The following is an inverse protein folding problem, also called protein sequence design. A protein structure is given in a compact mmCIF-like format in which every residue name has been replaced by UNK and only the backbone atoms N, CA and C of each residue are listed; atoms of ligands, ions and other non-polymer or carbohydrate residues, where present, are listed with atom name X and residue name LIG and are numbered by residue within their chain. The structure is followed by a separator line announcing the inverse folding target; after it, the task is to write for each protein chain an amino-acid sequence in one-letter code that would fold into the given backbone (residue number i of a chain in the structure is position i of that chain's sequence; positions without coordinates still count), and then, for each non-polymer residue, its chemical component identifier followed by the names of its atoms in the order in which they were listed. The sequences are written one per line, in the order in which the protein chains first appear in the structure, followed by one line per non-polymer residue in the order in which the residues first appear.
data_IF_308983424494
#
_entry.id   IF_308983424494
#
_cell.length_a   1.000
_cell.length_b   1.000
_cell.length_c   1.000
_cell.angle_alpha   90.00
_cell.angle_beta   90.00
_cell.angle_gamma   90.00
#
_symmetry.space_group_name_H-M   'P 1'
#
loop_
_entity.id
_entity.type
_entity.pdbx_description
1 polymer ?
#
# COMPACT_ATOMS: atom_id res chain seq x y z
N UNK A 1 24.00 -7.98 -9.71
CA UNK A 1 24.16 -7.42 -8.10
C UNK A 1 22.88 -7.68 -8.10
N UNK A 2 21.88 -8.76 -6.87
CA UNK A 2 21.02 -8.29 -6.61
C UNK A 2 21.11 -7.58 -5.21
N UNK A 3 19.70 -6.12 -5.64
CA UNK A 3 19.87 -5.03 -4.92
C UNK A 3 19.82 -5.34 -3.40
N UNK A 4 20.60 -5.13 -2.77
CA UNK A 4 20.54 -5.07 -1.15
C UNK A 4 19.42 -4.32 -0.74
N UNK A 5 18.77 -3.74 -1.43
CA UNK A 5 16.94 -2.67 -1.18
C UNK A 5 16.24 -3.74 -1.26
N UNK A 6 16.18 -4.80 -2.46
CA UNK A 6 14.74 -5.50 -2.31
C UNK A 6 15.28 -6.76 -1.57
N UNK A 7 15.88 -6.99 -1.05
CA UNK A 7 16.46 -7.90 -0.08
C UNK A 7 15.93 -7.49 1.60
N UNK A 8 15.82 -5.94 1.81
CA UNK A 8 15.50 -5.30 2.61
C UNK A 8 13.94 -5.64 2.72
N UNK A 9 13.52 -4.55 1.52
CA UNK A 9 12.49 -4.82 1.30
C UNK A 9 11.13 -6.30 1.32
N UNK A 10 11.81 -7.31 0.92
CA UNK A 10 11.38 -8.56 1.15
C UNK A 10 11.65 -9.22 2.34
N UNK A 11 11.98 -8.52 3.55
CA UNK A 11 11.69 -8.64 4.90
C UNK A 11 10.71 -8.37 5.29
N UNK A 12 9.60 -7.41 4.29
CA UNK A 12 8.40 -6.84 5.15
C UNK A 12 7.29 -7.52 3.68
N UNK A 13 7.70 -8.13 2.56
CA UNK A 13 6.56 -8.49 1.74
C UNK A 13 6.98 -8.37 0.68
N UNK A 14 6.37 -9.11 -0.77
CA UNK A 14 6.85 -8.87 -1.73
C UNK A 14 6.60 -7.82 -2.64
N UNK A 15 7.52 -6.98 -2.99
CA UNK A 15 7.59 -5.26 -3.41
C UNK A 15 7.87 -5.98 -4.88
N UNK A 16 7.50 -5.02 -5.42
CA UNK A 16 7.47 -4.91 -7.80
C UNK A 16 8.13 -3.59 -7.28
N UNK A 17 9.27 -4.08 -8.55
CA UNK A 17 9.43 -2.53 -8.69
C UNK A 17 9.02 -0.88 -8.95
N UNK A 18 7.88 -1.18 -9.68
CA UNK A 18 6.68 -0.33 -9.76
C UNK A 18 6.35 0.14 -8.49
N UNK A 19 6.55 -0.37 -7.10
CA UNK A 19 6.27 0.06 -5.72
C UNK A 19 7.60 0.87 -5.37
N UNK A 20 8.48 1.01 -5.79
CA UNK A 20 9.82 2.16 -5.49
C UNK A 20 10.13 3.08 -6.80
N UNK A 21 10.35 3.66 -6.28
CA UNK A 21 10.72 4.96 -6.83
C UNK A 21 12.22 5.33 -6.51
N UNK A 22 13.00 6.10 -7.30
CA UNK A 22 14.06 6.72 -7.14
C UNK A 22 14.25 8.27 -6.67
N UNK A 23 14.82 8.76 -5.39
CA UNK A 23 14.31 10.46 -5.03
C UNK A 23 15.92 11.02 -4.73
N UNK A 24 16.08 12.02 -4.88
CA UNK A 24 16.90 12.95 -4.65
C UNK A 24 16.62 13.47 -3.26
N UNK A 25 17.89 13.11 -1.88
CA UNK A 25 17.42 13.36 -0.65
C UNK A 25 18.84 13.76 -0.40
N UNK A 26 18.66 15.16 -0.15
CA UNK A 26 20.18 16.01 0.34
C UNK A 26 21.05 15.64 -0.47
N UNK A 27 21.06 15.81 -1.95
CA UNK A 27 21.60 15.96 -2.82
C UNK A 27 22.18 14.22 -3.00
N UNK A 28 21.40 13.32 -2.81
CA UNK A 28 22.14 11.69 -2.96
C UNK A 28 20.90 10.91 -3.57
N UNK A 29 20.96 9.97 -4.52
CA UNK A 29 19.76 9.25 -4.94
C UNK A 29 19.52 8.19 -3.58
N UNK A 30 18.26 8.22 -3.53
CA UNK A 30 17.69 7.24 -2.06
C UNK A 30 16.66 6.48 -2.90
N UNK A 31 16.48 5.49 -2.53
CA UNK A 31 15.07 4.78 -2.85
C UNK A 31 14.10 5.10 -1.80
N UNK A 32 13.22 5.27 -2.33
CA UNK A 32 11.42 5.46 -1.46
C UNK A 32 10.56 4.59 -2.21
N UNK A 33 9.65 4.33 -1.26
CA UNK A 33 8.55 3.69 -1.68
C UNK A 33 7.32 4.58 -2.60
N UNK A 34 6.97 4.11 -3.59
CA UNK A 34 5.75 5.36 -4.77
C UNK A 34 4.61 5.24 -3.46
N UNK A 35 3.14 5.52 -3.91
CA UNK A 35 2.30 5.54 -3.15
C UNK A 35 1.61 4.26 -2.64
N UNK A 36 1.74 3.28 -3.66
CA UNK A 36 1.45 2.35 -3.86
C UNK A 36 2.02 1.59 -3.06
N UNK A 37 3.35 1.29 -3.04
CA UNK A 37 4.41 0.91 -2.10
C UNK A 37 4.11 0.78 -0.35
N UNK A 38 4.02 2.20 -0.09
CA UNK A 38 3.23 2.39 0.98
C UNK A 38 2.02 1.84 1.45
N UNK A 39 0.78 1.80 0.76
CA UNK A 39 -0.22 1.35 0.90
C UNK A 39 0.50 -0.68 1.37
N UNK A 40 1.20 -1.31 0.37
CA UNK A 40 1.67 -2.37 0.69
C UNK A 40 2.17 -2.38 1.48
N UNK A 41 3.25 -1.55 2.14
CA UNK A 41 4.00 -2.12 3.45
C UNK A 41 2.68 -1.54 5.03
N UNK A 42 2.29 -0.80 4.64
CA UNK A 42 1.18 -0.59 5.45
C UNK A 42 0.22 -1.73 6.07
N UNK A 43 0.07 -2.45 4.72
CA UNK A 43 -0.86 -3.95 4.49
C UNK A 43 0.05 -4.81 5.51
N UNK A 44 1.33 -4.92 4.45
CA UNK A 44 2.32 -6.24 5.36
C UNK A 44 2.52 -5.65 7.15
N UNK A 45 2.47 -4.57 7.53
CA UNK A 45 2.77 -4.21 9.11
C UNK A 45 1.45 -4.33 9.49
N UNK A 46 0.15 -4.88 9.19
CA UNK A 46 -1.35 -5.03 9.86
C UNK A 46 -0.43 -6.76 9.62
N UNK A 47 -0.76 -7.36 8.87
CA UNK A 47 -0.76 -9.03 8.03
C UNK A 47 0.58 -9.50 9.23
N UNK A 48 1.41 -8.99 9.37
CA UNK A 48 2.87 -9.61 9.59
C UNK A 48 2.78 -9.30 11.21
N UNK A 49 2.79 -8.03 11.73
CA UNK A 49 3.14 -7.35 13.15
C UNK A 49 1.89 -7.15 14.07
N UNK A 50 0.57 -7.07 13.33
CA UNK A 50 -0.52 -7.02 14.10
C UNK A 50 -0.73 -5.81 14.79
N UNK A 51 0.01 -4.30 13.72
CA UNK A 51 -0.19 -2.88 13.95
C UNK A 51 -1.90 -2.31 13.54
N UNK A 52 -2.40 -2.24 14.53
CA UNK A 52 -3.45 -1.59 14.71
C UNK A 52 -3.62 -0.11 14.18
N UNK A 53 -2.70 0.58 14.12
CA UNK A 53 -2.79 1.64 13.37
C UNK A 53 -2.86 1.33 11.62
N UNK A 54 -1.88 0.37 11.48
CA UNK A 54 -1.83 0.05 10.16
C UNK A 54 -3.26 -0.75 9.34
N UNK A 55 -3.65 -1.32 10.24
CA UNK A 55 -5.29 -1.67 9.72
C UNK A 55 -6.28 -0.44 9.46
N UNK A 56 -6.18 0.80 10.40
CA UNK A 56 -7.07 1.88 10.77
C UNK A 56 -6.39 2.51 9.55
N UNK A 57 -5.68 2.91 8.75
CA UNK A 57 -4.87 2.90 7.68
C UNK A 57 -5.51 2.66 6.22
N UNK A 58 -5.56 1.33 6.53
CA UNK A 58 -5.60 0.32 5.55
C UNK A 58 -7.30 0.37 5.39
N UNK A 59 -7.95 0.51 6.70
CA UNK A 59 -9.53 0.62 6.10
C UNK A 59 -9.83 2.35 5.50
N UNK A 60 -8.95 3.21 5.76
CA UNK A 60 -8.88 4.14 5.01
C UNK A 60 -9.03 4.19 3.65
N UNK A 61 -7.66 3.43 3.04
CA UNK A 61 -7.45 2.93 2.00
C UNK A 61 -8.75 2.18 1.24
N UNK A 62 -9.21 1.70 2.09
CA UNK A 62 -10.75 1.07 1.47
C UNK A 62 -11.92 2.06 1.23
N UNK A 63 -11.91 3.00 2.32
CA UNK A 63 -12.50 4.03 2.31
C UNK A 63 -12.24 5.10 0.60
N UNK A 64 -11.05 5.67 0.41
CA UNK A 64 -10.78 6.56 -0.41
C UNK A 64 -11.35 5.23 -1.68
N UNK A 65 -10.80 4.01 -2.21
CA UNK A 65 -11.02 3.79 -2.97
C UNK A 65 -12.18 2.87 -3.29
N UNK A 66 -13.44 3.47 -2.59
CA UNK A 66 -14.78 3.39 -2.48
C UNK A 66 -15.52 4.37 -3.02
N UNK A 67 -15.09 5.68 -2.84
CA UNK A 67 -15.26 7.15 -3.13
C UNK A 67 -14.56 7.30 -4.67
N UNK A 68 -13.73 6.74 -4.99
CA UNK A 68 -13.05 6.83 -6.59
C UNK A 68 -14.25 5.67 -7.45
N UNK A 69 -14.98 5.08 -6.94
CA UNK A 69 -15.31 3.91 -7.99
C UNK A 69 -15.24 2.34 -8.04
N UNK A 70 -14.89 1.72 -6.51
CA UNK A 70 -14.90 0.55 -6.03
C UNK A 70 -16.49 0.31 -5.73
N UNK A 71 -17.32 -0.27 -6.51
CA UNK A 71 -18.83 -0.24 -6.27
C UNK A 71 -19.54 -1.07 -5.09
N UNK A 72 -18.60 -1.65 -4.31
CA UNK A 72 -18.96 -2.56 -3.04
C UNK A 72 -19.01 -2.20 -1.99
N UNK A 73 -18.43 -0.74 -1.70
CA UNK A 73 -18.16 0.25 -0.91
C UNK A 73 -17.11 -0.15 0.39
N UNK A 74 -16.91 1.33 0.99
CA UNK A 74 -15.54 0.62 2.12
C UNK A 74 -15.66 -0.40 2.96
N UNK A 75 -16.46 -0.87 3.95
CA UNK A 75 -16.63 -1.94 4.70
C UNK A 75 -16.68 -3.35 3.69
N UNK A 76 -17.28 -3.73 3.19
CA UNK A 76 -17.41 -4.84 1.57
C UNK A 76 -16.03 -5.13 1.15
N UNK A 77 -15.32 -3.76 0.90
CA UNK A 77 -14.09 -3.79 0.69
C UNK A 77 -12.62 -4.13 1.39
N UNK A 78 -13.15 -3.64 3.02
CA UNK A 78 -11.98 -4.27 4.24
C UNK A 78 -12.56 -5.45 3.83
N UNK A 79 -13.72 -6.21 4.09
CA UNK A 79 -13.92 -7.03 4.65
C UNK A 79 -13.75 -8.40 3.77
N UNK A 80 -13.90 -7.95 2.38
CA UNK A 80 -13.06 -8.92 1.03
C UNK A 80 -11.80 -9.07 1.09
N UNK A 81 -10.64 -7.92 1.82
CA UNK A 81 -9.54 -7.83 2.05
C UNK A 81 -8.99 -8.94 3.66
N UNK A 82 -9.77 -8.26 4.48
CA UNK A 82 -9.30 -9.39 5.49
C UNK A 82 -9.90 -10.70 5.64
N UNK A 83 -10.47 -11.37 4.53
CA UNK A 83 -10.77 -13.19 4.19
C UNK A 83 -9.59 -13.18 3.26
N UNK A 84 -8.83 -12.34 2.34
CA UNK A 84 -7.63 -12.94 2.19
C UNK A 84 -6.82 -13.50 2.79
N UNK A 85 -6.15 -14.03 2.26
CA UNK A 85 -4.36 -14.22 2.71
C UNK A 85 -3.34 -13.02 2.75
N UNK A 86 -2.39 -12.93 2.90
CA UNK A 86 -1.17 -12.14 2.65
C UNK A 86 -1.05 -11.44 1.64
N UNK A 87 -0.46 -12.71 0.44
CA UNK A 87 -0.21 -12.61 -0.69
C UNK A 87 -1.45 -12.56 -1.75
N UNK A 88 -2.41 -12.96 -1.34
CA UNK A 88 -3.61 -12.31 -2.02
C UNK A 88 -4.51 -11.23 -2.05
N UNK A 89 -4.09 -10.83 -0.60
CA UNK A 89 -4.35 -9.07 -0.31
C UNK A 89 -3.57 -8.33 -1.00
N UNK A 90 -1.97 -8.43 -0.74
CA UNK A 90 -1.26 -7.49 -1.94
C UNK A 90 -1.48 -7.35 -3.11
N UNK A 91 -1.83 -8.75 -3.89
CA UNK A 91 -2.73 -8.46 -5.26
C UNK A 91 -3.64 -8.00 -5.58
N UNK A 92 -4.56 -7.89 -4.36
CA UNK A 92 -5.56 -7.23 -4.50
C UNK A 92 -5.49 -5.63 -4.34
N UNK A 93 -4.53 -5.28 -3.73
CA UNK A 93 -4.17 -3.61 -3.32
C UNK A 93 -3.78 -3.48 -4.48
N UNK A 94 -2.91 -4.00 -4.74
CA UNK A 94 -2.32 -3.96 -6.48
C UNK A 94 -3.26 -3.44 -7.36
N UNK A 95 -4.48 -4.43 -7.74
CA UNK A 95 -5.18 -4.42 -8.63
C UNK A 95 -6.22 -3.29 -8.34
N UNK A 96 -6.78 -2.77 -7.06
CA UNK A 96 -7.28 -1.66 -6.50
C UNK A 96 -6.88 -0.41 -6.45
N UNK A 97 -5.89 -0.75 -6.35
CA UNK A 97 -5.15 0.60 -6.26
C UNK A 97 -4.68 1.51 -7.37
N UNK A 98 -4.78 0.30 -8.87
CA UNK A 98 -4.37 0.68 -9.95
C UNK A 98 -5.69 1.10 -11.14
N UNK A 99 -6.84 0.69 -10.23
CA UNK A 99 -8.31 1.02 -10.88
C UNK A 99 -8.60 2.22 -10.48
N UNK A 100 -8.46 2.37 -9.20
CA UNK A 100 -8.99 3.23 -8.51
C UNK A 100 -8.49 4.91 -7.53
N UNK A 101 -7.29 4.82 -7.99
CA UNK A 101 -6.31 5.46 -7.32
C UNK A 101 -5.61 6.71 -8.76
N UNK A 102 -6.29 7.62 -9.12
CA UNK A 102 -5.77 8.56 -10.21
C UNK A 102 -4.72 9.50 -9.17
N UNK A 103 -4.64 9.93 -8.05
CA UNK A 103 -3.95 10.76 -7.69
C UNK A 103 -3.51 10.02 -6.33
N UNK A 104 -2.42 9.78 -5.92
CA UNK A 104 -1.63 9.52 -5.24
C UNK A 104 -1.16 10.39 -4.14
N UNK A 105 -1.23 11.42 -4.55
CA UNK A 105 -0.63 12.54 -3.22
C UNK A 105 -2.16 12.72 -2.12
N UNK A 106 -2.92 13.15 -3.17
CA UNK A 106 -4.68 13.23 -2.57
C UNK A 106 -4.68 11.88 -1.53
N UNK A 107 -4.84 10.45 -2.13
CA UNK A 107 -4.74 9.31 -1.40
C UNK A 107 -3.82 9.21 -0.20
N UNK A 108 -2.74 9.23 -0.17
CA UNK A 108 -1.98 9.39 0.73
C UNK A 108 -2.23 10.37 1.87
N UNK A 109 -2.44 11.79 1.74
CA UNK A 109 -3.24 12.67 2.46
C UNK A 109 -4.02 11.95 3.41
N UNK A 110 -5.56 11.33 2.53
CA UNK A 110 -6.65 10.72 3.03
C UNK A 110 -6.50 9.55 4.11
N UNK A 111 -5.31 9.05 3.40
CA UNK A 111 -5.21 7.62 4.19
C UNK A 111 -4.27 7.92 5.68
N UNK A 112 -3.29 8.95 5.85
CA UNK A 112 -2.48 9.24 6.83
C UNK A 112 -3.06 10.54 7.45
N UNK A 113 -3.59 11.63 7.41
CA UNK A 113 -4.25 12.54 7.69
C UNK A 113 -2.84 13.83 7.50
N UNK A 114 -2.51 13.99 6.41
CA UNK A 114 -1.02 14.33 5.89
C UNK A 114 -1.46 15.73 5.43
#
# INVERSE_FOLDING_TARGET
MENLQVLRSAQYGKFEEKDHQIITANGKEESALTGRGVILFTYFAWMDYKKQKAREAIKKYCEYIAMHGYGKGSLKALTDLEALGRDEGAEWIKKTYSNHVKDTISMIQYVFGM
#
